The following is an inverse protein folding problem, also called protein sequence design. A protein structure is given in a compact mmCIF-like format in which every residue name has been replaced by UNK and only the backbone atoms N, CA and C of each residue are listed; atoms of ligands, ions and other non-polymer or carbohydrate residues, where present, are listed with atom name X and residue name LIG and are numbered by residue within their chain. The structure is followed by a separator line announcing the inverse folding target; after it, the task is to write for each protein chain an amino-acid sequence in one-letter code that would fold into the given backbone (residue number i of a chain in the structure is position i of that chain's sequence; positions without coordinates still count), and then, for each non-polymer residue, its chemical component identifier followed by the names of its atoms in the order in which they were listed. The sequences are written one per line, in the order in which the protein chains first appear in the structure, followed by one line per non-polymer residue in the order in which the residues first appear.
data_IF_459270681581
#
_entry.id   IF_459270681581
#
_cell.length_a   1.000
_cell.length_b   1.000
_cell.length_c   1.000
_cell.angle_alpha   90.00
_cell.angle_beta   90.00
_cell.angle_gamma   90.00
#
_symmetry.space_group_name_H-M   'P 1'
#
loop_
_entity.id
_entity.type
_entity.pdbx_description
1 polymer ?
#
# COMPACT_ATOMS: atom_id res chain seq x y z
N UNK A 1 11.45 -57.47 -1.93
CA UNK A 1 9.90 -57.20 -3.40
C UNK A 1 10.74 -55.77 -4.22
N UNK A 2 10.85 -55.96 -4.96
CA UNK A 2 11.72 -54.84 -5.85
C UNK A 2 10.44 -54.22 -6.19
N UNK A 3 10.33 -52.76 -5.59
CA UNK A 3 9.02 -51.67 -6.32
C UNK A 3 9.30 -51.37 -7.83
N UNK A 4 8.73 -51.88 -9.03
CA UNK A 4 8.55 -51.70 -9.85
C UNK A 4 8.14 -50.13 -10.34
N UNK A 5 9.02 -49.47 -10.73
CA UNK A 5 8.54 -48.04 -10.63
C UNK A 5 8.54 -48.15 -11.90
N UNK A 6 6.75 -48.16 -12.43
CA UNK A 6 6.16 -48.00 -13.20
C UNK A 6 6.56 -46.85 -14.08
N UNK A 7 6.71 -46.60 -15.24
CA UNK A 7 7.22 -45.29 -16.03
C UNK A 7 5.50 -44.22 -15.56
N UNK A 8 5.59 -42.88 -14.61
CA UNK A 8 4.22 -42.14 -14.24
C UNK A 8 3.90 -41.78 -15.48
N UNK A 9 3.08 -42.62 -16.26
CA UNK A 9 1.48 -42.44 -17.22
C UNK A 9 0.96 -40.98 -17.03
N UNK A 10 1.56 -39.90 -17.93
CA UNK A 10 1.24 -38.64 -17.37
C UNK A 10 -0.17 -38.74 -18.19
N UNK A 11 -0.93 -37.51 -17.88
CA UNK A 11 -2.17 -37.61 -17.90
C UNK A 11 -2.50 -36.82 -19.75
N UNK A 12 -3.33 -37.30 -20.38
CA UNK A 12 -3.12 -37.05 -21.64
C UNK A 12 -4.07 -35.37 -21.15
N UNK A 13 -4.01 -34.94 -22.82
CA UNK A 13 -3.87 -33.05 -22.56
C UNK A 13 -5.40 -32.83 -22.49
N UNK A 14 -6.81 -33.63 -23.23
CA UNK A 14 -7.97 -33.51 -22.49
C UNK A 14 -8.07 -33.56 -21.22
N UNK A 15 -7.76 -34.16 -20.08
CA UNK A 15 -7.64 -34.79 -18.56
C UNK A 15 -7.05 -33.72 -18.05
N UNK A 16 -5.92 -33.23 -18.76
CA UNK A 16 -5.27 -32.44 -17.97
C UNK A 16 -5.75 -30.64 -17.79
N UNK A 17 -6.46 -30.53 -18.86
CA UNK A 17 -7.65 -29.40 -19.36
C UNK A 17 -8.58 -29.34 -18.28
N UNK A 18 -9.23 -30.33 -18.16
CA UNK A 18 -10.33 -30.30 -17.07
C UNK A 18 -9.99 -30.19 -15.88
N UNK A 19 -8.54 -30.43 -14.96
CA UNK A 19 -7.65 -30.08 -14.15
C UNK A 19 -7.54 -28.84 -14.02
N UNK A 20 -7.77 -28.37 -15.14
CA UNK A 20 -6.73 -26.35 -15.24
C UNK A 20 -8.27 -25.73 -14.67
N UNK A 21 -9.40 -26.29 -16.02
CA UNK A 21 -10.66 -25.54 -16.09
C UNK A 21 -11.36 -25.72 -14.02
N UNK A 22 -10.74 -26.51 -13.21
CA UNK A 22 -11.74 -26.71 -12.12
C UNK A 22 -10.65 -25.77 -11.13
N UNK A 23 -10.02 -25.04 -11.44
CA UNK A 23 -9.04 -24.42 -10.62
C UNK A 23 -9.26 -22.80 -11.38
N UNK A 24 -9.72 -22.58 -12.31
CA UNK A 24 -9.76 -21.29 -13.90
C UNK A 24 -10.23 -20.01 -12.63
N UNK A 25 -9.81 -19.08 -12.54
CA UNK A 25 -10.35 -17.79 -12.24
C UNK A 25 -9.79 -17.82 -10.71
N UNK A 26 -9.13 -18.55 -10.44
CA UNK A 26 -8.95 -18.52 -8.73
C UNK A 26 -9.39 -19.61 -8.01
N UNK A 27 -10.21 -19.62 -8.01
CA UNK A 27 -11.49 -20.15 -7.37
C UNK A 27 -10.76 -21.46 -6.61
N UNK A 28 -11.42 -21.79 -5.19
CA UNK A 28 -11.26 -22.73 -4.67
C UNK A 28 -12.59 -23.72 -4.58
N UNK A 29 -12.63 -25.06 -5.18
CA UNK A 29 -13.77 -25.55 -6.04
C UNK A 29 -13.97 -26.71 -5.04
N UNK A 30 -15.70 -27.24 -4.95
CA UNK A 30 -16.04 -27.84 -3.91
C UNK A 30 -15.39 -28.79 -3.81
N UNK A 31 -15.61 -29.94 -2.86
CA UNK A 31 -15.67 -31.38 -2.91
C UNK A 31 -16.37 -31.91 -4.13
N UNK A 32 -17.62 -31.42 -4.41
CA UNK A 32 -18.77 -32.32 -5.21
C UNK A 32 -18.18 -32.25 -6.95
N UNK A 33 -17.30 -30.49 -6.89
CA UNK A 33 -16.77 -30.23 -8.29
C UNK A 33 -15.53 -31.52 -8.50
N UNK A 34 -14.72 -31.31 -7.36
CA UNK A 34 -13.35 -32.41 -7.84
C UNK A 34 -13.91 -34.15 -7.99
N UNK A 35 -14.92 -34.18 -7.01
CA UNK A 35 -15.62 -35.58 -7.67
C UNK A 35 -16.13 -35.42 -8.99
N UNK A 36 -16.75 -34.37 -9.51
CA UNK A 36 -18.01 -34.44 -10.63
C UNK A 36 -16.48 -34.52 -11.93
N UNK A 37 -15.38 -33.74 -11.79
CA UNK A 37 -14.45 -33.80 -12.92
C UNK A 37 -13.51 -35.09 -12.86
N UNK A 38 -13.01 -35.79 -11.80
CA UNK A 38 -12.74 -37.04 -11.31
C UNK A 38 -13.70 -38.08 -12.35
N UNK A 39 -14.56 -37.91 -12.34
CA UNK A 39 -15.51 -38.89 -12.81
C UNK A 39 -15.15 -38.70 -14.92
N UNK A 40 -14.99 -37.60 -15.37
CA UNK A 40 -14.56 -37.01 -16.84
C UNK A 40 -13.79 -37.72 -16.96
N UNK A 41 -12.23 -37.02 -15.93
CA UNK A 41 -11.19 -38.12 -16.58
C UNK A 41 -11.08 -39.26 -16.52
N UNK A 42 -11.81 -40.11 -15.57
CA UNK A 42 -11.97 -41.38 -15.53
C UNK A 42 -12.54 -42.25 -16.90
N UNK A 43 -13.38 -41.25 -17.11
CA UNK A 43 -14.10 -41.88 -18.73
C UNK A 43 -12.67 -41.66 -19.65
N UNK A 44 -11.77 -40.86 -19.73
CA UNK A 44 -10.76 -40.64 -20.55
C UNK A 44 -9.40 -41.74 -19.98
N UNK A 45 -9.25 -41.50 -18.80
CA UNK A 45 -8.16 -42.14 -18.22
C UNK A 45 -8.32 -43.46 -17.35
N UNK A 46 -8.86 -44.56 -17.35
CA UNK A 46 -9.70 -45.75 -16.42
C UNK A 46 -8.27 -46.48 -15.48
N UNK A 47 -7.14 -45.57 -15.42
CA UNK A 47 -6.11 -46.17 -14.39
C UNK A 47 -5.74 -44.74 -13.58
N UNK A 48 -6.12 -43.43 -14.12
CA UNK A 48 -6.00 -42.54 -12.97
C UNK A 48 -6.96 -42.81 -11.90
N UNK A 49 -6.41 -42.99 -10.46
CA UNK A 49 -7.18 -43.29 -8.82
C UNK A 49 -7.56 -41.50 -8.84
N UNK A 50 -8.93 -41.84 -7.68
CA UNK A 50 -9.57 -40.69 -6.93
C UNK A 50 -8.15 -40.35 -5.98
N UNK A 51 -7.30 -41.24 -5.40
CA UNK A 51 -6.75 -41.03 -4.56
C UNK A 51 -5.80 -39.60 -5.45
N UNK A 52 -5.04 -39.96 -6.45
CA UNK A 52 -4.29 -39.61 -7.65
C UNK A 52 -5.04 -38.17 -7.29
N UNK A 53 -6.25 -38.20 -8.12
CA UNK A 53 -6.73 -36.46 -8.09
C UNK A 53 -6.96 -35.43 -6.87
N UNK A 54 -7.35 -36.33 -5.80
CA UNK A 54 -7.45 -35.61 -4.33
C UNK A 54 -6.00 -35.11 -3.55
N UNK A 55 -5.09 -35.81 -4.32
CA UNK A 55 -3.92 -35.60 -3.94
C UNK A 55 -3.66 -34.15 -4.91
N UNK A 56 -3.51 -34.17 -5.76
CA UNK A 56 -3.61 -33.15 -7.02
C UNK A 56 -4.31 -31.82 -6.55
N UNK A 57 -5.64 -32.03 -5.84
CA UNK A 57 -6.70 -30.90 -5.81
C UNK A 57 -5.81 -30.23 -4.66
N UNK A 58 -5.57 -31.47 -3.42
CA UNK A 58 -4.75 -30.81 -2.30
C UNK A 58 -3.81 -29.95 -2.23
N UNK A 59 -2.57 -30.00 -3.10
CA UNK A 59 -1.86 -29.69 -4.07
C UNK A 59 -2.29 -27.95 -4.21
N UNK A 60 -2.94 -28.05 -4.88
CA UNK A 60 -3.34 -26.93 -5.94
C UNK A 60 -4.22 -26.44 -4.82
N UNK A 61 -4.99 -26.19 -3.92
CA UNK A 61 -5.67 -25.71 -2.71
C UNK A 61 -4.47 -25.57 -1.94
N UNK A 62 -3.23 -26.04 -1.58
CA UNK A 62 -2.43 -25.32 -0.62
C UNK A 62 -2.03 -24.27 -1.30
N UNK A 63 -1.66 -24.20 -2.78
CA UNK A 63 -0.76 -23.23 -3.31
C UNK A 63 -1.78 -21.82 -3.91
N UNK A 64 -3.42 -22.00 -3.49
CA UNK A 64 -3.89 -21.06 -3.10
C UNK A 64 -3.87 -20.20 -2.53
N UNK A 65 -4.36 -21.08 -1.54
CA UNK A 65 -4.17 -20.57 -0.46
C UNK A 65 -2.82 -20.04 0.34
N UNK A 66 -1.59 -20.22 0.05
CA UNK A 66 -0.56 -19.42 -0.18
C UNK A 66 -0.60 -17.96 -0.78
N UNK A 67 -0.74 -18.39 -1.31
CA UNK A 67 -1.22 -17.16 -2.74
C UNK A 67 -1.85 -15.94 -1.63
N UNK A 68 -3.15 -16.56 -1.34
CA UNK A 68 -4.21 -15.37 -0.41
C UNK A 68 -3.32 -14.98 0.03
N UNK A 69 -2.58 -15.91 1.26
CA UNK A 69 -2.20 -15.48 2.47
C UNK A 69 -1.17 -14.25 1.85
N UNK A 70 -0.35 -14.58 0.96
CA UNK A 70 0.94 -13.25 0.62
C UNK A 70 0.26 -12.20 0.17
N UNK A 71 -0.55 -12.31 -0.61
CA UNK A 71 -1.62 -11.04 -0.99
C UNK A 71 -1.93 -10.23 0.09
N UNK A 72 -3.41 -10.93 1.12
CA UNK A 72 -3.16 -10.50 2.48
C UNK A 72 -2.13 -9.55 3.11
N UNK A 73 -0.97 -10.54 3.13
CA UNK A 73 0.30 -10.10 3.51
C UNK A 73 0.44 -8.90 3.22
N UNK A 74 0.66 -8.61 1.93
CA UNK A 74 1.21 -7.63 0.98
C UNK A 74 0.09 -6.37 0.96
N UNK A 75 -0.70 -6.20 0.99
CA UNK A 75 -2.26 -5.40 1.67
C UNK A 75 -2.04 -5.25 2.32
N UNK A 76 -1.71 -5.74 3.49
CA UNK A 76 -1.77 -5.06 5.11
C UNK A 76 -0.20 -4.30 5.05
N UNK A 77 0.43 -4.88 4.61
CA UNK A 77 2.26 -3.72 4.85
C UNK A 77 2.26 -2.78 4.04
N UNK A 78 0.93 -2.49 2.64
CA UNK A 78 1.11 -1.51 2.28
C UNK A 78 0.13 -0.48 2.58
N UNK A 79 -1.01 -0.99 3.28
CA UNK A 79 -2.61 -0.54 4.50
C UNK A 79 -1.09 0.35 5.39
N UNK A 80 -0.51 -0.41 6.01
CA UNK A 80 0.29 0.22 7.16
C UNK A 80 1.56 1.41 7.22
N UNK A 81 2.27 1.15 5.92
CA UNK A 81 3.08 1.82 5.28
C UNK A 81 2.22 3.52 4.35
N UNK A 82 0.76 3.03 4.42
CA UNK A 82 0.29 4.51 4.04
C UNK A 82 -0.07 5.29 5.18
N UNK A 83 -0.09 4.30 6.00
CA UNK A 83 -0.71 5.04 7.77
C UNK A 83 0.00 5.74 8.22
N UNK A 84 1.37 5.33 7.93
CA UNK A 84 2.83 5.41 8.90
C UNK A 84 3.21 6.92 8.39
N UNK A 85 2.40 7.09 7.10
CA UNK A 85 3.46 7.95 5.99
C UNK A 85 2.12 9.03 6.19
N UNK A 86 0.80 9.14 6.43
CA UNK A 86 0.29 10.25 7.07
C UNK A 86 0.44 10.77 8.29
N UNK A 87 0.51 9.84 9.08
CA UNK A 87 0.98 9.96 10.33
C UNK A 87 2.28 10.87 10.82
N UNK A 88 3.04 10.46 10.21
CA UNK A 88 4.41 11.22 9.90
C UNK A 88 3.74 12.68 9.66
N UNK A 89 3.25 12.24 8.25
CA UNK A 89 2.84 14.10 7.69
C UNK A 89 1.81 15.27 8.55
N UNK A 90 1.09 14.31 9.26
CA UNK A 90 0.15 15.08 10.20
C UNK A 90 1.21 15.26 11.55
N UNK A 91 2.15 14.58 11.84
CA UNK A 91 3.60 15.26 12.75
C UNK A 91 4.00 15.88 12.46
N UNK A 92 4.38 16.05 11.63
CA UNK A 92 5.38 17.52 10.70
C UNK A 92 4.46 18.40 10.19
N UNK A 93 3.42 18.90 10.02
CA UNK A 93 2.35 19.89 9.97
C UNK A 93 2.00 20.03 11.73
N UNK A 94 1.80 19.32 12.34
CA UNK A 94 2.09 19.81 13.82
C UNK A 94 2.67 20.60 14.30
N UNK A 95 4.47 20.16 14.50
CA UNK A 95 5.33 20.58 14.38
C UNK A 95 5.57 21.96 13.39
N UNK A 96 5.36 22.19 12.51
CA UNK A 96 5.93 23.11 11.78
C UNK A 96 4.81 24.54 11.82
N UNK A 97 3.41 24.27 11.89
CA UNK A 97 2.33 24.95 11.90
C UNK A 97 2.72 26.61 12.93
N UNK A 98 3.20 26.79 13.93
CA UNK A 98 3.42 27.74 14.70
C UNK A 98 4.32 28.46 13.91
N UNK A 99 5.61 27.86 13.56
CA UNK A 99 6.88 28.57 13.25
C UNK A 99 6.54 28.86 11.43
N UNK A 100 5.69 28.37 11.17
CA UNK A 100 5.29 29.00 9.66
C UNK A 100 4.30 30.49 9.65
N UNK A 101 3.21 30.54 10.90
CA UNK A 101 2.75 31.67 11.79
C UNK A 101 3.77 32.74 12.21
N UNK A 102 4.70 32.06 13.03
CA UNK A 102 5.69 33.80 13.21
C UNK A 102 6.34 34.00 12.07
N UNK A 103 7.12 33.19 10.96
CA UNK A 103 7.38 33.62 9.42
C UNK A 103 6.38 34.31 9.14
N UNK A 104 4.94 34.32 9.12
CA UNK A 104 3.89 34.80 8.10
C UNK A 104 3.65 36.20 8.38
N UNK A 105 3.88 36.59 9.99
CA UNK A 105 3.71 37.64 10.86
C UNK A 105 4.90 38.42 11.28
N UNK A 106 6.20 37.99 11.41
CA UNK A 106 7.29 38.59 11.71
C UNK A 106 8.31 38.29 10.81
N UNK A 107 8.59 37.72 10.26
CA UNK A 107 9.77 38.17 8.76
C UNK A 107 9.58 38.62 8.28
N UNK A 108 10.31 39.85 7.68
CA UNK A 108 10.19 40.73 6.10
C UNK A 108 10.47 39.47 5.41
N UNK A 109 10.88 37.90 5.01
CA UNK A 109 11.83 37.37 4.25
C UNK A 109 10.10 36.62 3.57
N UNK A 110 9.55 36.99 2.64
CA UNK A 110 8.60 36.18 2.09
C UNK A 110 8.98 34.91 0.95
N UNK A 111 10.01 34.27 1.41
CA UNK A 111 10.62 33.27 0.83
C UNK A 111 10.00 31.62 1.70
N UNK A 112 9.57 32.15 2.48
CA UNK A 112 9.16 30.86 3.57
C UNK A 112 10.83 30.29 4.57
N UNK A 113 10.43 29.22 4.78
CA UNK A 113 11.80 28.54 5.91
C UNK A 113 12.74 27.99 4.18
N UNK A 114 14.10 28.07 5.31
CA UNK A 114 14.74 27.53 4.02
C UNK A 114 15.29 26.49 4.50
N UNK A 115 15.93 25.74 3.13
CA UNK A 115 16.52 24.04 3.62
C UNK A 115 17.18 23.37 4.83
N UNK A 116 17.96 24.30 5.20
CA UNK A 116 18.34 24.02 6.89
C UNK A 116 17.30 24.06 7.57
N UNK A 117 16.82 24.89 7.79
CA UNK A 117 15.58 25.06 8.87
C UNK A 117 14.25 24.15 8.40
N UNK A 118 13.78 23.67 6.89
CA UNK A 118 13.54 22.49 6.97
C UNK A 118 13.75 21.32 7.96
N UNK A 119 15.26 20.94 7.34
CA UNK A 119 15.98 19.93 7.97
C UNK A 119 15.98 19.36 9.21
N UNK A 120 16.27 21.13 10.34
CA UNK A 120 16.01 20.91 11.92
C UNK A 120 14.84 20.63 12.11
N UNK A 121 13.78 21.24 11.71
CA UNK A 121 12.34 20.71 11.82
C UNK A 121 12.05 19.60 11.56
N UNK A 122 12.84 18.76 10.48
CA UNK A 122 12.56 17.36 9.99
C UNK A 122 13.07 16.33 11.16
N UNK A 123 14.30 16.92 11.52
CA UNK A 123 15.28 16.12 12.79
C UNK A 123 14.06 16.01 13.86
N UNK A 124 13.63 17.61 14.34
CA UNK A 124 13.09 17.54 15.69
C UNK A 124 11.60 16.70 15.70
N UNK A 125 11.17 16.85 14.33
CA UNK A 125 9.96 16.20 14.62
C UNK A 125 10.04 14.82 14.17
N UNK A 126 11.21 14.28 14.24
CA UNK A 126 11.47 12.75 13.36
C UNK A 126 10.96 12.02 12.54
N UNK A 127 10.77 12.98 11.13
CA UNK A 127 10.36 13.19 10.13
C UNK A 127 11.09 12.90 8.92
N UNK A 128 10.92 12.64 7.36
CA UNK A 128 11.69 12.51 6.83
C UNK A 128 11.81 14.47 6.09
N UNK A 129 12.60 15.03 5.71
CA UNK A 129 12.84 16.37 5.17
C UNK A 129 11.70 16.35 4.10
N UNK A 130 11.42 15.40 2.99
CA UNK A 130 10.61 15.22 2.29
C UNK A 130 9.22 15.31 2.53
N UNK A 131 8.77 15.05 3.75
CA UNK A 131 7.63 14.33 4.74
C UNK A 131 7.21 15.91 5.22
N UNK A 132 8.49 16.91 6.08
CA UNK A 132 8.39 18.33 5.76
C UNK A 132 8.14 18.94 5.11
N UNK A 133 8.73 19.22 3.97
CA UNK A 133 8.39 19.79 2.82
C UNK A 133 6.96 19.98 2.68
N UNK A 134 6.40 18.54 2.35
CA UNK A 134 5.03 17.94 2.21
C UNK A 134 4.15 18.79 2.92
N UNK A 135 4.82 19.04 4.20
CA UNK A 135 4.01 19.52 5.17
C UNK A 135 3.58 20.97 5.54
N UNK A 136 4.41 21.92 4.89
CA UNK A 136 4.74 22.99 4.97
C UNK A 136 4.15 23.47 3.75
N UNK A 137 4.07 22.96 2.60
CA UNK A 137 3.60 23.09 1.14
C UNK A 137 1.84 22.91 1.82
N UNK A 138 0.91 22.02 2.37
CA UNK A 138 -0.20 21.58 2.73
C UNK A 138 -0.31 23.02 3.68
N UNK A 139 0.46 23.17 4.81
CA UNK A 139 -0.05 24.58 5.03
C UNK A 139 -0.23 25.55 4.95
N UNK A 140 0.84 25.94 4.18
CA UNK A 140 1.03 27.42 3.11
C UNK A 140 -0.42 27.52 2.30
N UNK A 141 -0.71 26.35 1.63
CA UNK A 141 -2.41 26.42 0.86
C UNK A 141 -3.65 26.49 1.58
N UNK A 142 -3.69 25.77 3.02
CA UNK A 142 -4.21 26.26 4.21
C UNK A 142 -4.34 27.02 4.47
N UNK A 143 -2.80 27.84 5.08
CA UNK A 143 -3.07 29.53 5.19
C UNK A 143 -3.47 30.10 3.69
N UNK A 144 -3.45 30.53 2.81
CA UNK A 144 -3.81 30.90 1.51
C UNK A 144 -5.14 31.20 1.27
N UNK A 145 -5.86 29.61 1.73
CA UNK A 145 -7.42 29.72 1.74
C UNK A 145 -7.94 30.09 2.70
N UNK A 146 -7.32 29.98 4.11
CA UNK A 146 -8.20 30.88 5.25
C UNK A 146 -7.78 32.20 5.83
N UNK A 147 -7.03 32.77 4.79
CA UNK A 147 -6.65 34.58 4.87
C UNK A 147 -7.75 35.06 4.74
N UNK A 148 -8.19 35.20 5.90
CA UNK A 148 -9.34 37.02 5.53
C UNK A 148 -8.58 37.71 4.74
N UNK A 149 -9.38 38.78 4.47
CA UNK A 149 -8.51 39.93 3.31
C UNK A 149 -7.50 40.25 4.61
N UNK A 150 -6.42 40.24 5.51
CA UNK A 150 -5.89 41.12 6.39
C UNK A 150 -5.76 42.36 5.58
N UNK A 151 -6.38 43.06 6.39
CA UNK A 151 -6.12 44.65 5.61
C UNK A 151 -4.86 45.17 5.69
N UNK A 152 -4.17 45.16 4.52
CA UNK A 152 -2.60 46.02 4.59
C UNK A 152 -2.94 47.28 4.31
N UNK A 153 -3.59 47.87 5.11
CA UNK A 153 -3.76 49.37 5.48
C UNK A 153 -3.41 49.74 7.25
N UNK A 154 -2.92 48.58 8.34
CA UNK A 154 -2.45 48.64 9.42
C UNK A 154 -1.33 48.65 9.94
N UNK A 155 -0.31 48.37 9.08
CA UNK A 155 0.97 48.56 9.23
C UNK A 155 2.14 49.88 8.47
N UNK A 156 0.99 50.69 8.10
CA UNK A 156 1.50 51.84 7.43
C UNK A 156 1.61 53.34 8.20
N UNK A 157 1.28 53.32 9.38
CA UNK A 157 0.67 54.63 10.02
C UNK A 157 1.42 54.51 11.73
N UNK A 158 3.28 54.58 11.62
CA UNK A 158 3.88 54.82 12.88
C UNK A 158 4.67 56.10 12.14
N UNK A 159 4.37 57.25 12.36
CA UNK A 159 5.38 58.16 11.90
C UNK A 159 6.68 58.00 12.94
N UNK A 160 8.02 57.98 11.95
CA UNK A 160 9.34 57.88 12.82
C UNK A 160 9.55 59.28 13.34
N UNK A 161 9.86 59.34 14.44
CA UNK A 161 9.73 60.30 15.38
C UNK A 161 11.25 61.00 14.77
N UNK A 162 11.28 61.62 14.02
CA UNK A 162 12.59 62.50 13.76
C UNK A 162 13.07 63.72 15.08
N UNK A 163 14.58 62.82 15.47
CA UNK A 163 15.31 63.30 16.47
C UNK A 163 16.30 64.59 15.88
N UNK A 164 16.22 65.67 15.97
CA UNK A 164 17.15 66.40 15.76
C UNK A 164 17.74 66.95 17.14
#
# INVERSE_FOLDING_TARGET
MPSRNLPRRALPEGAKALRDALYAGGRLPSHEEKISVYGEILAQVPYYSRHRHLTWCSGKDKQARAQTRQERQRLQLESSAAAQAQADLQRAMAFAEPYLWWYYCNSCNPMGPTFFEMRQWAGEAAVSVATMADAIDQLTLRHAQNLPLCPLHLCLSTPVPSSC
#
